data_IF_369837748403
#
_entry.id   IF_369837748403
#
_cell.length_a   1.000
_cell.length_b   1.000
_cell.length_c   1.000
_cell.angle_alpha   90.00
_cell.angle_beta   90.00
_cell.angle_gamma   90.00
#
_symmetry.space_group_name_H-M   'P 1'
#
loop_
_entity.id
_entity.type
_entity.pdbx_description
1 polymer ?
#
# COMPACT_ATOMS: atom_id res chain seq x y z
N UNK A 1 7.50 -20.39 13.73
CA UNK A 1 6.56 -20.62 12.58
C UNK A 1 6.02 -18.86 11.82
N UNK A 2 5.31 -17.87 12.08
CA UNK A 2 5.17 -16.81 12.00
C UNK A 2 5.78 -16.33 11.23
N UNK A 3 7.24 -16.13 11.16
CA UNK A 3 8.22 -15.22 10.83
C UNK A 3 8.86 -15.64 9.36
N UNK A 4 8.26 -17.61 9.51
CA UNK A 4 8.65 -17.89 7.97
C UNK A 4 7.50 -17.61 7.04
N UNK A 5 6.32 -17.84 7.33
CA UNK A 5 5.27 -17.46 7.06
C UNK A 5 5.57 -15.61 6.24
N UNK A 6 5.69 -14.63 7.32
CA UNK A 6 6.13 -13.79 7.12
C UNK A 6 6.90 -13.18 5.99
N UNK A 7 8.20 -13.99 5.77
CA UNK A 7 9.20 -13.87 4.93
C UNK A 7 8.57 -14.72 3.48
N UNK A 8 8.17 -15.89 3.65
CA UNK A 8 7.42 -16.35 2.22
C UNK A 8 6.53 -15.48 1.46
N UNK A 9 5.67 -14.34 2.56
CA UNK A 9 4.97 -13.54 1.73
C UNK A 9 5.50 -12.69 0.95
N UNK A 10 6.52 -11.94 1.77
CA UNK A 10 7.80 -10.60 1.46
C UNK A 10 8.42 -11.12 -0.05
N UNK A 11 9.03 -12.21 0.34
CA UNK A 11 9.26 -13.06 -1.15
C UNK A 11 8.46 -12.96 -2.36
N UNK A 12 7.00 -13.26 -1.82
CA UNK A 12 5.92 -13.66 -3.26
C UNK A 12 5.82 -12.37 -3.52
N UNK A 13 5.82 -11.20 -2.33
CA UNK A 13 5.48 -9.67 -2.86
C UNK A 13 6.41 -8.97 -3.88
N UNK A 14 7.91 -9.29 -3.70
CA UNK A 14 8.65 -8.60 -4.21
C UNK A 14 9.00 -9.84 -5.43
N UNK A 15 8.91 -10.98 -5.68
CA UNK A 15 8.55 -11.27 -6.95
C UNK A 15 7.39 -10.80 -7.81
N UNK A 16 5.98 -10.79 -6.79
CA UNK A 16 5.25 -10.20 -7.41
C UNK A 16 5.48 -8.88 -8.05
N UNK A 17 6.24 -7.74 -7.34
CA UNK A 17 6.46 -6.87 -8.09
C UNK A 17 7.69 -6.49 -9.26
N UNK A 18 8.70 -7.32 -9.31
CA UNK A 18 9.63 -7.72 -10.35
C UNK A 18 8.68 -8.26 -11.49
N UNK A 19 7.72 -8.78 -11.39
CA UNK A 19 7.29 -9.10 -12.62
C UNK A 19 6.15 -8.26 -12.89
N UNK A 20 5.82 -7.29 -12.39
CA UNK A 20 4.71 -6.16 -12.96
C UNK A 20 5.74 -5.14 -13.08
N UNK A 21 7.23 -4.85 -13.10
CA UNK A 21 8.11 -4.07 -13.37
C UNK A 21 8.50 -4.33 -15.08
N UNK A 22 8.71 -6.11 -15.32
CA UNK A 22 8.64 -6.31 -16.48
C UNK A 22 7.80 -6.28 -17.46
N UNK A 23 6.87 -6.03 -17.16
CA UNK A 23 5.33 -5.51 -18.11
C UNK A 23 5.25 -4.17 -18.41
N UNK A 24 6.06 -3.12 -17.88
CA UNK A 24 6.16 -2.16 -18.06
C UNK A 24 5.01 -1.21 -17.59
N UNK A 25 4.28 -1.94 -16.89
CA UNK A 25 3.00 -1.31 -16.59
C UNK A 25 3.41 -0.42 -15.28
N UNK A 26 4.31 0.11 -14.40
CA UNK A 26 4.50 0.57 -13.21
C UNK A 26 5.74 1.75 -13.66
N UNK A 27 5.69 2.54 -13.38
CA UNK A 27 6.57 4.10 -13.55
C UNK A 27 7.64 3.94 -12.61
N UNK A 28 8.95 4.52 -13.16
CA UNK A 28 9.98 3.95 -12.02
C UNK A 28 9.52 4.45 -10.69
N UNK A 29 8.83 5.56 -10.53
CA UNK A 29 9.00 5.94 -8.91
C UNK A 29 7.78 5.26 -8.11
N UNK A 30 6.61 4.63 -9.08
CA UNK A 30 5.98 3.75 -7.95
C UNK A 30 6.85 1.97 -7.69
N UNK A 31 7.71 1.81 -8.38
CA UNK A 31 8.68 0.82 -8.31
C UNK A 31 9.23 1.32 -7.04
N UNK A 32 9.86 2.45 -6.92
CA UNK A 32 11.02 2.76 -5.97
C UNK A 32 9.99 2.86 -4.77
N UNK A 33 8.83 3.59 -5.23
CA UNK A 33 7.55 3.55 -3.82
C UNK A 33 7.45 2.32 -3.37
N UNK A 34 7.25 1.31 -3.50
CA UNK A 34 6.64 -0.14 -3.37
C UNK A 34 7.57 -0.87 -3.22
N UNK A 35 8.83 -0.62 -3.44
CA UNK A 35 9.91 -1.52 -2.91
C UNK A 35 10.80 -0.58 -1.53
N UNK A 36 10.65 0.41 -1.59
CA UNK A 36 10.64 1.17 -0.12
C UNK A 36 9.57 0.97 0.71
N UNK A 37 8.02 0.43 0.55
CA UNK A 37 7.65 -0.20 1.25
C UNK A 37 7.54 -1.59 1.55
N UNK A 38 8.09 -2.41 1.32
CA UNK A 38 8.01 -4.13 1.07
C UNK A 38 9.63 -4.35 1.84
N UNK A 39 10.74 -3.01 2.13
CA UNK A 39 11.72 -3.22 2.74
C UNK A 39 10.96 -2.90 4.16
N UNK A 40 10.71 -1.92 4.59
CA UNK A 40 10.08 -0.97 6.03
C UNK A 40 8.97 -2.33 6.40
N UNK A 41 8.04 -3.34 5.22
CA UNK A 41 7.50 -4.05 5.77
C UNK A 41 8.37 -5.43 6.18
N UNK A 42 9.44 -5.82 5.48
CA UNK A 42 10.73 -6.59 6.04
C UNK A 42 11.01 -6.20 7.02
N UNK A 43 11.57 -5.11 7.84
CA UNK A 43 12.15 -4.43 8.66
C UNK A 43 11.09 -4.60 10.08
N UNK A 44 10.10 -4.27 9.74
CA UNK A 44 8.36 -4.40 10.97
C UNK A 44 8.98 -5.92 11.23
N UNK A 45 8.84 -6.97 10.24
CA UNK A 45 8.61 -8.15 10.82
C UNK A 45 10.21 -8.44 11.37
N UNK A 46 11.44 -8.50 11.23
CA UNK A 46 12.52 -8.66 11.77
C UNK A 46 12.72 -7.68 12.71
N UNK A 47 11.94 -6.39 13.42
CA UNK A 47 11.98 -5.90 14.48
C UNK A 47 10.88 -6.28 15.43
N UNK A 48 10.01 -7.54 15.42
CA UNK A 48 8.68 -7.72 16.10
C UNK A 48 9.13 -8.07 17.73
N UNK A 49 10.69 -8.51 18.24
CA UNK A 49 11.08 -8.66 19.15
C UNK A 49 10.99 -7.38 19.96
N UNK A 50 11.24 -6.20 19.07
CA UNK A 50 11.88 -4.89 19.98
C UNK A 50 10.18 -4.26 19.88
N UNK A 51 9.25 -4.43 18.42
CA UNK A 51 8.05 -3.99 18.56
C UNK A 51 6.92 -4.74 20.44
N UNK A 52 7.43 -5.75 20.15
CA UNK A 52 6.63 -6.85 21.34
C UNK A 52 7.19 -6.28 22.90
N UNK A 53 8.70 -5.99 23.06
CA UNK A 53 8.57 -4.86 24.38
C UNK A 53 8.50 -3.63 24.27
N UNK A 54 8.01 -2.81 22.86
CA UNK A 54 7.34 -1.52 23.43
C UNK A 54 6.23 -1.32 23.67
N UNK A 55 6.00 -2.58 23.15
CA UNK A 55 4.16 -2.68 23.24
C UNK A 55 3.91 -3.29 24.49
N UNK A 56 4.45 -3.84 25.12
CA UNK A 56 4.11 -4.08 26.68
C UNK A 56 4.92 -3.11 27.50
N UNK A 57 5.73 -2.10 27.12
CA UNK A 57 6.03 -0.93 28.15
C UNK A 57 5.14 0.25 27.73
N UNK A 58 4.05 -0.05 27.09
CA UNK A 58 3.30 0.86 26.32
C UNK A 58 1.67 0.20 26.87
N UNK A 59 1.75 -0.71 27.82
CA UNK A 59 0.45 -1.06 28.70
C UNK A 59 -0.49 -2.26 27.75
N UNK A 60 -0.04 -2.17 26.55
CA UNK A 60 -0.60 -3.28 25.40
C UNK A 60 -0.53 -4.67 26.13
N UNK A 61 -1.36 -5.72 26.08
CA UNK A 61 -1.15 -7.05 26.51
C UNK A 61 -1.39 -8.21 24.95
N UNK A 62 -1.14 -7.33 23.81
CA UNK A 62 -1.25 -7.65 22.91
C UNK A 62 -0.15 -8.43 21.95
N UNK A 63 0.36 -8.97 21.35
CA UNK A 63 1.57 -9.35 20.66
C UNK A 63 1.56 -8.03 19.35
N UNK A 64 3.25 -7.73 19.36
CA UNK A 64 3.67 -6.46 18.41
C UNK A 64 3.06 -6.97 16.91
N UNK A 65 2.64 -8.15 16.79
CA UNK A 65 1.90 -9.16 15.46
C UNK A 65 0.82 -8.10 15.67
N UNK A 66 -0.19 -7.69 16.60
CA UNK A 66 -1.60 -7.01 16.51
C UNK A 66 -1.42 -5.84 16.37
N UNK A 67 -0.35 -5.15 16.69
CA UNK A 67 -0.14 -3.69 16.84
C UNK A 67 -0.09 -3.42 15.34
N UNK A 68 1.15 -4.07 14.51
CA UNK A 68 1.52 -4.40 13.20
C UNK A 68 0.23 -4.39 12.16
N UNK A 69 -0.64 -5.65 12.83
CA UNK A 69 -2.06 -5.59 11.64
C UNK A 69 -3.22 -4.34 11.77
N UNK A 70 -3.53 -4.03 13.56
CA UNK A 70 -3.85 -2.77 13.62
C UNK A 70 -3.59 -1.49 12.68
N UNK A 71 -2.08 -1.04 12.41
CA UNK A 71 -1.72 -0.15 11.66
C UNK A 71 -1.74 -0.12 10.29
N UNK A 72 -1.64 -1.86 9.85
CA UNK A 72 -1.73 -2.22 9.00
C UNK A 72 -2.82 -1.74 8.09
N UNK A 73 -4.07 -2.12 8.92
CA UNK A 73 -5.12 -2.08 8.22
C UNK A 73 -5.59 -0.21 8.17
N UNK A 74 -5.23 0.37 9.33
CA UNK A 74 -5.15 1.85 9.17
C UNK A 74 -4.78 2.62 7.65
N UNK A 75 -3.62 1.50 7.47
CA UNK A 75 -2.81 2.61 6.37
C UNK A 75 -3.47 1.78 5.03
N UNK A 76 -4.14 0.66 5.35
CA UNK A 76 -4.76 0.19 3.87
C UNK A 76 -6.20 0.89 4.11
N UNK A 77 -6.91 1.83 5.04
CA UNK A 77 -7.63 2.30 4.62
C UNK A 77 -7.98 3.60 4.38
N UNK A 78 -6.96 4.40 4.45
CA UNK A 78 -6.03 5.62 4.31
C UNK A 78 -5.91 5.46 2.51
N UNK A 79 -5.45 4.51 1.93
CA UNK A 79 -4.77 4.16 0.96
C UNK A 79 -5.94 4.29 0.13
N UNK A 80 -7.36 3.13 0.24
CA UNK A 80 -8.83 2.93 -0.27
C UNK A 80 -9.21 4.66 -0.73
N UNK A 81 -9.36 5.31 0.93
CA UNK A 81 -9.68 6.79 1.52
C UNK A 81 -8.87 7.81 -0.27
N UNK A 82 -7.68 7.65 -0.05
CA UNK A 82 -7.27 8.33 -1.30
C UNK A 82 -7.24 7.80 -2.36
N UNK A 83 -7.75 6.59 -2.54
CA UNK A 83 -8.02 5.72 -4.10
C UNK A 83 -9.43 6.40 -4.32
N UNK A 84 -9.84 6.49 -3.65
CA UNK A 84 -11.76 7.05 -3.84
C UNK A 84 -11.65 8.35 -4.12
N UNK A 85 -10.57 9.31 -3.42
CA UNK A 85 -10.76 10.84 -3.99
C UNK A 85 -10.19 10.80 -5.51
N UNK A 86 -9.41 9.88 -5.58
CA UNK A 86 -8.48 9.98 -7.46
C UNK A 86 -9.86 9.28 -8.18
N UNK A 87 -10.59 8.61 -7.81
CA UNK A 87 -11.73 8.22 -8.24
C UNK A 87 -12.71 9.29 -8.76
N UNK A 88 -13.19 9.50 -7.79
CA UNK A 88 -14.10 10.96 -7.85
C UNK A 88 -13.35 11.74 -9.09
N UNK A 89 -12.15 12.65 -8.76
CA UNK A 89 -11.62 13.46 -9.56
C UNK A 89 -11.82 13.44 -11.07
N UNK A 90 -11.10 11.81 -11.34
CA UNK A 90 -11.11 11.33 -12.54
C UNK A 90 -12.47 11.55 -13.21
N UNK A 91 -13.71 10.94 -12.61
CA UNK A 91 -15.21 11.22 -12.93
C UNK A 91 -15.37 12.50 -13.44
N UNK A 92 -15.24 13.63 -12.80
CA UNK A 92 -15.25 15.28 -12.43
C UNK A 92 -14.35 15.29 -14.05
N UNK A 93 -13.56 14.76 -14.27
CA UNK A 93 -12.58 15.45 -15.01
C UNK A 93 -13.17 15.06 -16.37
N UNK A 94 -13.38 13.48 -16.67
CA UNK A 94 -14.06 13.16 -18.01
C UNK A 94 -15.32 13.68 -17.79
N UNK A 95 -16.00 13.63 -16.70
CA UNK A 95 -17.62 14.53 -17.09
C UNK A 95 -17.44 15.96 -17.98
N UNK A 96 -16.43 16.92 -17.64
CA UNK A 96 -16.25 18.15 -18.44
C UNK A 96 -15.53 17.67 -19.54
N UNK A 97 -14.32 16.83 -20.15
CA UNK A 97 -14.10 16.43 -21.54
C UNK A 97 -15.38 16.31 -21.53
N UNK A 98 -16.19 15.21 -21.57
CA UNK A 98 -17.36 14.98 -22.49
C UNK A 98 -18.40 16.06 -22.65
N UNK A 99 -18.64 16.93 -21.75
CA UNK A 99 -19.41 18.09 -21.88
C UNK A 99 -18.69 19.34 -22.79
N UNK A 100 -17.42 19.08 -22.93
CA UNK A 100 -16.65 20.74 -23.63
C UNK A 100 -16.71 19.95 -25.09
N UNK A 101 -16.80 18.45 -25.68
CA UNK A 101 -16.59 17.67 -27.33
C UNK A 101 -18.22 18.07 -27.28
N UNK A 102 -18.99 17.93 -26.58
CA UNK A 102 -20.90 17.91 -26.96
C UNK A 102 -21.09 19.36 -27.02
N UNK A 103 -20.41 20.55 -26.57
CA UNK A 103 -20.61 21.94 -27.05
C UNK A 103 -19.61 22.69 -28.03
N UNK A 104 -18.73 21.81 -28.17
CA UNK A 104 -17.77 22.19 -29.89
C UNK A 104 -18.31 21.23 -30.82
N UNK A 105 -19.16 20.17 -30.42
CA UNK A 105 -19.57 19.50 -31.48
C UNK A 105 -20.80 19.88 -32.32
N UNK A 106 -21.72 20.87 -31.79
CA UNK A 106 -22.84 21.37 -31.70
C UNK A 106 -23.08 22.75 -32.69
N UNK A 107 -21.12 23.39 -32.45
CA UNK A 107 -20.61 24.48 -33.18
C UNK A 107 -20.49 24.02 -34.36
#
# INVERSE_FOLDING_TARGET
>A
MQQIIALIIIAFFLSRLFWQKQKKKINANEFVFWLVFWILAAAAVILLKWIDRLVAGLGFSGSGIEVLLYLGVVILFYFIFKLRLRLEKMEKDITKVVREISLNSKK
#
